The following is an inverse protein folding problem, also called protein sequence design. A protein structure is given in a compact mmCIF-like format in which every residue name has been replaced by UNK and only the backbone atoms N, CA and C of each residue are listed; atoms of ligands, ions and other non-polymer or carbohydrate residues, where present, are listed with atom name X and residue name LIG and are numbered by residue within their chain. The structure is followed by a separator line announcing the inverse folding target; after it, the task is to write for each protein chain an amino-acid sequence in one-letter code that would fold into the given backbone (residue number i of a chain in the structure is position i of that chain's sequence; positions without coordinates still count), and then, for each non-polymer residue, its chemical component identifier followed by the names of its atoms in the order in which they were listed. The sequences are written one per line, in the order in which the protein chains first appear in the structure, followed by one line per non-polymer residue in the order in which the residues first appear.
data_IF_960346719218
#
_entry.id   IF_960346719218
#
_cell.length_a   1.000
_cell.length_b   1.000
_cell.length_c   1.000
_cell.angle_alpha   90.00
_cell.angle_beta   90.00
_cell.angle_gamma   90.00
#
_symmetry.space_group_name_H-M   'P 1'
#
loop_
_entity.id
_entity.type
_entity.pdbx_description
1 polymer ?
#
# COMPACT_ATOMS: atom_id res chain seq x y z
N UNK A 1 -17.35 -4.15 -12.56
CA UNK A 1 -16.35 -3.16 -13.07
C UNK A 1 -15.97 -3.75 -14.56
N UNK A 2 -16.59 -3.64 -16.16
CA UNK A 2 -16.20 -4.58 -16.80
C UNK A 2 -15.72 -3.73 -18.34
N UNK A 3 -16.04 -2.30 -17.96
CA UNK A 3 -15.51 -1.60 -19.14
C UNK A 3 -14.98 -0.41 -18.69
N UNK A 4 -13.35 -0.05 -18.95
CA UNK A 4 -12.70 1.24 -18.56
C UNK A 4 -13.15 2.29 -19.31
N UNK A 5 -13.10 3.42 -19.16
CA UNK A 5 -13.70 4.73 -19.72
C UNK A 5 -12.03 5.02 -19.95
N UNK A 6 -12.06 6.27 -21.09
CA UNK A 6 -10.45 6.62 -20.86
C UNK A 6 -9.64 7.07 -19.72
N UNK A 7 -8.84 6.78 -19.41
CA UNK A 7 -8.31 7.36 -18.09
C UNK A 7 -8.28 8.95 -18.52
N UNK A 8 -8.72 9.29 -17.02
CA UNK A 8 -8.29 10.89 -16.83
C UNK A 8 -7.35 11.34 -15.87
N UNK A 9 -6.01 12.66 -15.99
CA UNK A 9 -5.35 12.80 -15.64
C UNK A 9 -5.60 14.14 -14.40
N UNK A 10 -4.81 14.03 -13.45
CA UNK A 10 -5.53 15.19 -12.26
C UNK A 10 -4.63 15.25 -11.82
N UNK A 11 -4.33 16.97 -11.23
CA UNK A 11 -2.96 17.36 -11.28
C UNK A 11 -2.85 17.53 -9.73
N UNK A 12 -1.99 16.93 -9.10
CA UNK A 12 -1.97 16.89 -7.55
C UNK A 12 -1.00 17.81 -7.09
N UNK A 13 0.30 17.69 -7.83
CA UNK A 13 1.64 18.89 -7.54
C UNK A 13 1.53 19.72 -8.65
N UNK A 14 2.11 20.83 -7.76
CA UNK A 14 2.83 21.77 -9.27
C UNK A 14 4.14 20.94 -9.69
N UNK A 15 4.22 21.11 -10.92
CA UNK A 15 5.46 20.86 -12.03
C UNK A 15 7.29 20.86 -11.52
N UNK A 16 7.24 21.41 -10.43
CA UNK A 16 8.53 21.84 -9.71
C UNK A 16 8.72 20.52 -8.68
N UNK A 17 7.54 20.12 -7.79
CA UNK A 17 7.33 18.56 -7.03
C UNK A 17 7.79 17.82 -8.16
N UNK A 18 7.59 17.24 -9.24
CA UNK A 18 8.03 16.21 -9.87
C UNK A 18 6.95 15.50 -10.02
N UNK A 19 6.90 14.22 -9.00
CA UNK A 19 6.15 12.59 -9.16
C UNK A 19 5.24 12.74 -8.21
N UNK A 20 4.04 12.38 -8.53
CA UNK A 20 3.02 11.52 -7.77
C UNK A 20 3.13 9.56 -7.88
N UNK A 21 3.81 9.20 -7.01
CA UNK A 21 3.96 7.87 -7.39
C UNK A 21 3.44 7.04 -6.58
N UNK A 22 3.20 5.91 -6.93
CA UNK A 22 2.25 4.80 -6.29
C UNK A 22 0.89 5.19 -5.32
N UNK A 23 0.29 5.98 -6.06
CA UNK A 23 -1.11 5.88 -5.48
C UNK A 23 -1.40 5.32 -4.67
N UNK A 24 -2.34 5.27 -3.65
CA UNK A 24 -3.54 4.76 -2.75
C UNK A 24 -4.46 5.81 -2.37
N UNK A 25 -5.74 4.82 -2.10
CA UNK A 25 -6.51 5.65 -1.24
C UNK A 25 -7.44 4.84 -0.25
N UNK A 26 -8.18 5.83 0.80
CA UNK A 26 -8.68 4.64 1.62
C UNK A 26 -10.02 5.60 2.15
N UNK A 27 -11.05 5.16 2.38
CA UNK A 27 -12.13 5.83 3.05
C UNK A 27 -11.97 6.57 4.37
N UNK A 28 -12.36 7.67 4.52
CA UNK A 28 -12.34 8.04 5.99
C UNK A 28 -13.53 8.72 6.53
N UNK A 29 -14.45 7.51 7.58
CA UNK A 29 -15.36 8.04 7.60
C UNK A 29 -16.00 9.06 8.91
N UNK A 30 -15.02 9.77 9.21
CA UNK A 30 -14.90 10.83 10.25
C UNK A 30 -15.32 12.08 9.46
N UNK A 31 -14.80 12.65 8.21
CA UNK A 31 -14.80 13.43 7.52
C UNK A 31 -15.45 13.28 6.32
N UNK A 32 -15.94 11.61 6.20
CA UNK A 32 -16.94 11.24 5.07
C UNK A 32 -16.58 11.99 3.01
N UNK A 33 -14.85 11.08 2.77
CA UNK A 33 -14.14 11.58 1.49
C UNK A 33 -13.15 10.45 1.84
N UNK A 34 -12.49 10.20 0.98
CA UNK A 34 -11.64 9.14 0.53
C UNK A 34 -9.97 10.21 0.92
N UNK A 35 -9.51 9.64 1.52
CA UNK A 35 -7.95 10.39 1.88
C UNK A 35 -7.00 9.46 0.56
N UNK A 36 -6.52 10.03 -0.15
CA UNK A 36 -5.44 9.56 -1.41
C UNK A 36 -4.13 10.13 -1.00
N UNK A 37 -2.89 9.15 -1.42
CA UNK A 37 -2.21 9.42 -0.92
C UNK A 37 -0.68 8.79 -1.54
N UNK A 38 0.03 9.59 -1.88
CA UNK A 38 1.28 8.82 -2.81
C UNK A 38 2.81 9.34 -2.07
N UNK A 39 3.69 8.93 -3.06
CA UNK A 39 5.02 9.17 -3.16
C UNK A 39 5.32 10.56 -3.89
N UNK A 40 5.98 11.66 -3.24
CA UNK A 40 6.55 12.98 -4.49
C UNK A 40 7.49 13.37 -3.39
N UNK A 41 9.13 13.85 -4.13
CA UNK A 41 9.76 14.84 -3.07
C UNK A 41 9.49 15.61 -2.54
N UNK A 42 10.00 15.92 -1.33
CA UNK A 42 9.68 17.25 -0.77
C UNK A 42 10.88 18.44 -0.57
N UNK A 43 10.95 19.64 -1.33
CA UNK A 43 11.79 20.53 -1.76
C UNK A 43 12.60 20.80 -0.49
N UNK A 44 12.38 20.85 0.78
CA UNK A 44 12.92 21.25 2.04
C UNK A 44 13.62 20.26 2.29
N UNK A 45 13.47 18.93 2.54
CA UNK A 45 14.06 18.10 2.95
C UNK A 45 15.13 17.23 2.58
N UNK A 46 14.56 17.19 0.73
CA UNK A 46 14.96 16.82 -0.05
C UNK A 46 15.13 15.43 -0.07
N UNK A 47 13.93 14.90 0.44
CA UNK A 47 13.90 13.42 0.48
C UNK A 47 12.67 13.15 -0.10
N UNK A 48 12.10 11.70 -0.26
CA UNK A 48 10.70 11.17 -1.13
C UNK A 48 10.08 10.81 0.10
N UNK A 49 8.84 11.34 0.16
CA UNK A 49 7.87 11.71 1.26
C UNK A 49 6.48 11.27 1.04
N UNK A 50 5.46 10.90 1.77
CA UNK A 50 4.08 10.67 1.51
C UNK A 50 3.48 12.16 1.70
N UNK A 51 2.84 11.83 0.48
CA UNK A 51 2.10 13.75 0.30
C UNK A 51 0.34 12.80 0.31
N UNK A 52 -0.48 13.79 0.59
CA UNK A 52 -2.02 13.86 0.65
C UNK A 52 -2.58 14.26 0.07
N UNK A 53 -4.04 14.18 -0.29
CA UNK A 53 -5.07 15.38 -0.87
C UNK A 53 -6.52 14.38 -0.02
N UNK A 54 -7.46 14.99 -0.19
CA UNK A 54 -9.17 14.51 0.00
C UNK A 54 -9.83 14.79 -0.57
N UNK A 55 -10.48 13.64 -1.22
CA UNK A 55 -11.63 13.83 -2.40
C UNK A 55 -12.95 13.28 -1.93
N UNK A 56 -14.14 13.64 -2.50
CA UNK A 56 -15.36 12.91 -2.34
C UNK A 56 -15.65 11.92 -3.50
N UNK A 57 -15.08 12.57 -4.83
CA UNK A 57 -15.81 12.24 -6.34
C UNK A 57 -14.59 11.91 -7.30
N UNK A 58 -13.35 11.88 -6.77
CA UNK A 58 -11.96 11.34 -7.41
C UNK A 58 -12.17 12.62 -8.37
N UNK A 59 -12.45 13.79 -8.63
CA UNK A 59 -12.75 14.82 -9.52
C UNK A 59 -11.86 15.90 -8.84
N UNK A 60 -12.80 16.52 -7.92
CA UNK A 60 -11.95 17.69 -6.89
C UNK A 60 -11.50 17.26 -5.82
N UNK A 61 -10.30 17.58 -5.68
CA UNK A 61 -9.14 17.37 -4.55
C UNK A 61 -9.49 18.82 -3.57
N UNK A 62 -9.01 18.07 -2.13
CA UNK A 62 -9.19 19.24 -1.51
C UNK A 62 -7.16 19.56 -1.93
N UNK A 63 -6.61 20.80 -1.01
CA UNK A 63 -5.04 21.19 -0.85
C UNK A 63 -4.37 19.90 -0.63
N UNK A 64 -3.12 19.73 -1.54
CA UNK A 64 -2.18 18.72 -1.43
C UNK A 64 -1.21 18.74 -0.02
N UNK A 65 -1.15 18.29 0.54
CA UNK A 65 -0.30 18.62 1.73
C UNK A 65 0.65 17.22 2.18
N UNK A 66 1.59 17.48 3.07
CA UNK A 66 2.76 16.60 3.14
C UNK A 66 1.67 15.73 4.20
N UNK A 67 2.38 14.01 4.32
CA UNK A 67 1.26 13.89 5.36
C UNK A 67 2.24 12.62 6.05
N UNK A 68 3.30 12.31 5.41
CA UNK A 68 4.36 11.19 6.69
C UNK A 68 5.66 11.30 5.94
N UNK A 69 6.64 11.34 6.85
CA UNK A 69 8.23 11.28 6.67
C UNK A 69 9.18 9.80 7.15
N UNK A 70 9.87 9.23 6.72
CA UNK A 70 10.50 8.02 7.33
C UNK A 70 10.85 8.05 8.83
N UNK A 71 10.78 7.79 9.39
CA UNK A 71 11.44 7.58 11.40
C UNK A 71 12.79 8.11 11.21
N UNK A 72 13.71 7.78 10.24
CA UNK A 72 14.60 8.08 9.95
C UNK A 72 15.06 9.03 9.02
N UNK A 73 15.22 9.68 9.17
CA UNK A 73 15.04 11.65 8.43
C UNK A 73 15.99 11.43 6.88
N UNK A 74 17.31 10.64 7.27
CA UNK A 74 17.82 10.31 6.25
C UNK A 74 17.29 9.25 5.47
N UNK A 75 16.41 8.36 5.62
CA UNK A 75 15.78 7.44 4.44
C UNK A 75 14.64 8.19 3.62
N UNK A 76 14.14 7.50 2.97
CA UNK A 76 13.14 8.18 1.94
C UNK A 76 11.92 7.41 2.15
N UNK A 77 10.37 7.97 2.40
CA UNK A 77 9.45 7.09 2.50
C UNK A 77 8.65 6.91 1.23
N UNK A 78 8.51 5.76 0.96
CA UNK A 78 7.62 5.40 -0.28
C UNK A 78 6.58 4.71 -0.10
N UNK A 79 5.71 3.89 -1.48
CA UNK A 79 4.99 3.20 -1.40
C UNK A 79 4.38 2.53 -0.46
N UNK A 80 3.50 3.80 0.08
CA UNK A 80 2.26 3.54 1.06
C UNK A 80 1.09 2.91 0.77
N UNK A 81 0.97 1.57 1.63
CA UNK A 81 -0.28 1.28 1.49
C UNK A 81 -1.22 1.48 2.73
N UNK A 82 -2.64 1.59 2.64
CA UNK A 82 -3.28 1.62 4.28
C UNK A 82 -4.83 0.83 3.78
N UNK A 83 -5.12 -0.15 5.11
CA UNK A 83 -6.14 -0.49 5.27
C UNK A 83 -6.82 -0.22 6.62
N UNK A 84 -8.22 -0.57 6.64
CA UNK A 84 -8.89 -0.93 7.89
C UNK A 84 -9.17 -1.99 7.95
N UNK A 85 -8.44 -2.33 9.96
CA UNK A 85 -8.50 -3.33 9.93
C UNK A 85 -9.57 -3.31 11.10
N UNK A 86 -10.61 -3.60 11.65
CA UNK A 86 -11.72 -3.42 12.93
C UNK A 86 -11.85 -1.94 13.28
N UNK A 87 -11.35 -1.52 13.99
CA UNK A 87 -11.03 -0.22 14.75
C UNK A 87 -9.67 0.43 14.59
N UNK A 88 -9.14 -0.44 13.90
CA UNK A 88 -7.53 0.41 13.56
C UNK A 88 -7.65 0.35 12.03
N UNK A 89 -6.89 1.64 11.58
CA UNK A 89 -5.84 1.53 10.46
C UNK A 89 -4.52 1.04 10.16
N UNK A 90 -4.09 0.73 9.63
CA UNK A 90 -3.09 -0.28 9.52
C UNK A 90 -2.18 0.33 8.06
N UNK A 91 -1.17 1.09 8.39
CA UNK A 91 -0.38 0.82 6.85
C UNK A 91 0.79 0.15 6.55
N UNK A 92 1.51 0.26 5.80
CA UNK A 92 2.68 -0.42 5.28
C UNK A 92 3.78 0.60 4.40
N UNK A 93 4.83 1.05 4.11
CA UNK A 93 5.54 1.57 3.36
C UNK A 93 7.35 1.22 3.20
N UNK A 94 7.73 1.65 2.49
CA UNK A 94 8.96 1.76 2.41
C UNK A 94 9.67 2.55 2.85
N UNK A 95 10.71 2.49 3.75
CA UNK A 95 11.82 3.42 4.28
C UNK A 95 12.97 3.13 4.79
N UNK A 96 13.56 1.70 3.03
CA UNK A 96 14.79 0.81 3.50
C UNK A 96 14.66 -0.49 4.16
N UNK A 97 13.17 -0.88 4.92
CA UNK A 97 12.62 -1.53 5.55
C UNK A 97 11.17 -1.92 4.88
N UNK A 98 10.30 -2.36 5.31
CA UNK A 98 8.57 -2.64 5.19
C UNK A 98 8.05 -2.66 6.82
N UNK A 99 8.25 -1.72 7.31
CA UNK A 99 7.59 -1.21 8.61
C UNK A 99 5.79 -1.92 8.16
N UNK A 100 5.41 -2.00 9.15
CA UNK A 100 3.61 -1.98 9.32
C UNK A 100 3.52 -1.13 10.72
N UNK A 101 2.52 -0.30 10.40
CA UNK A 101 1.71 0.83 11.70
C UNK A 101 0.70 0.68 11.91
N UNK A 102 0.45 0.96 13.29
CA UNK A 102 -1.45 1.05 13.46
C UNK A 102 -1.86 2.53 14.05
N UNK A 103 -2.55 3.03 13.76
CA UNK A 103 -3.61 4.37 14.42
C UNK A 103 -5.24 3.64 14.45
N UNK A 104 -5.48 4.60 15.17
CA UNK A 104 -6.90 5.01 15.50
C UNK A 104 -7.83 5.82 14.81
N UNK A 105 -6.74 6.92 13.93
CA UNK A 105 -7.08 7.27 12.86
C UNK A 105 -6.03 8.07 11.88
N UNK A 106 -6.97 8.30 10.60
CA UNK A 106 -5.25 8.57 9.36
C UNK A 106 -4.89 9.84 9.56
N UNK A 107 -5.52 10.86 10.64
CA UNK A 107 -4.83 12.08 10.72
C UNK A 107 -3.82 11.75 12.24
N UNK A 108 -3.99 10.60 12.94
CA UNK A 108 -3.37 10.21 14.25
C UNK A 108 -1.60 10.25 14.24
N UNK A 109 -1.59 9.37 15.80
CA UNK A 109 -0.15 8.71 15.81
C UNK A 109 -0.32 7.83 15.66
N UNK A 110 0.96 7.12 14.67
CA UNK A 110 1.23 5.77 14.52
C UNK A 110 2.27 4.95 15.04
N UNK A 111 1.68 3.78 15.41
CA UNK A 111 1.98 3.00 16.71
C UNK A 111 3.09 1.85 15.70
N UNK A 112 4.21 1.77 15.50
CA UNK A 112 4.92 0.28 15.05
C UNK A 112 4.90 -0.62 15.93
N UNK A 113 4.45 -1.60 15.29
CA UNK A 113 4.00 -2.77 14.69
C UNK A 113 5.35 -3.58 14.52
N UNK A 114 6.07 -4.13 13.77
CA UNK A 114 6.94 -4.80 13.45
C UNK A 114 7.31 -4.17 11.91
N UNK A 115 8.78 -4.61 11.63
CA UNK A 115 8.98 -4.49 10.14
C UNK A 115 8.80 -6.12 9.77
N UNK A 116 8.47 -5.97 8.49
CA UNK A 116 8.83 -7.71 7.82
C UNK A 116 9.86 -8.22 7.55
N UNK A 117 11.29 -7.10 7.75
CA UNK A 117 12.32 -7.67 8.39
C UNK A 117 12.83 -8.73 9.95
N UNK A 118 12.12 -8.10 10.47
CA UNK A 118 12.21 -8.30 12.05
C UNK A 118 11.18 -9.64 12.07
N UNK A 119 10.62 -10.19 11.39
CA UNK A 119 9.59 -11.39 10.96
C UNK A 119 10.33 -12.28 11.18
N UNK A 120 11.95 -12.78 10.68
CA UNK A 120 11.93 -13.78 9.99
C UNK A 120 11.54 -15.05 9.11
N UNK A 121 10.89 -13.82 8.38
CA UNK A 121 10.69 -14.03 6.83
C UNK A 121 11.84 -14.53 5.54
N UNK A 122 12.86 -14.38 6.16
CA UNK A 122 13.74 -14.90 5.02
C UNK A 122 14.17 -13.35 4.39
N UNK A 123 13.32 -12.18 4.42
CA UNK A 123 12.95 -10.75 3.67
C UNK A 123 14.50 -10.71 4.58
N UNK A 124 15.71 -9.90 3.67
CA UNK A 124 16.65 -9.16 4.19
C UNK A 124 16.76 -7.62 3.25
N UNK A 125 17.21 -6.80 4.05
CA UNK A 125 17.24 -5.32 3.91
C UNK A 125 16.45 -5.15 3.05
N UNK A 126 16.88 -3.90 1.81
CA UNK A 126 16.16 -3.53 0.84
C UNK A 126 16.00 -4.26 -0.35
N UNK A 127 15.20 -5.34 -0.51
CA UNK A 127 15.17 -6.73 -0.90
C UNK A 127 14.05 -6.53 -1.69
N UNK A 128 12.62 -5.86 -1.31
CA UNK A 128 10.76 -5.89 -1.60
C UNK A 128 11.09 -4.32 -1.18
N UNK A 129 9.88 -3.86 -2.04
CA UNK A 129 9.00 -3.03 -2.14
C UNK A 129 7.53 -2.76 -2.54
N UNK A 130 7.17 -1.64 -2.52
CA UNK A 130 5.66 -1.71 -3.15
C UNK A 130 5.03 -2.40 -2.01
N UNK A 131 4.75 -2.42 -0.87
CA UNK A 131 3.65 -3.32 -0.06
C UNK A 131 2.38 -3.14 -0.51
N UNK A 132 1.56 -4.26 -0.41
CA UNK A 132 0.21 -3.87 -0.66
C UNK A 132 -0.84 -4.85 -0.19
N UNK A 133 -1.15 -4.08 1.28
CA UNK A 133 -2.27 -5.24 1.96
C UNK A 133 -4.11 -5.60 1.75
N UNK A 134 -4.24 -6.68 1.29
CA UNK A 134 -5.27 -7.24 1.15
C UNK A 134 -6.33 -8.52 1.94
N UNK A 135 -7.51 -8.14 2.59
CA UNK A 135 -8.15 -9.56 3.45
C UNK A 135 -8.91 -10.64 1.81
N UNK A 136 -8.04 -11.72 2.31
CA UNK A 136 -8.57 -13.24 1.73
C UNK A 136 -9.89 -13.38 2.23
N UNK A 137 -10.58 -13.32 2.02
CA UNK A 137 -11.82 -13.78 2.46
C UNK A 137 -12.33 -15.35 2.34
N UNK A 138 -11.46 -15.96 1.54
CA UNK A 138 -11.82 -17.48 1.47
C UNK A 138 -10.65 -18.16 2.48
N UNK A 139 -9.74 -17.55 2.77
CA UNK A 139 -8.81 -17.94 3.68
C UNK A 139 -8.78 -16.98 5.80
N UNK A 140 -9.51 -16.04 5.43
CA UNK A 140 -9.87 -15.45 6.70
C UNK A 140 -8.46 -14.85 7.44
N UNK A 141 -7.43 -14.69 6.45
CA UNK A 141 -6.36 -13.97 6.25
C UNK A 141 -6.00 -12.71 5.60
N UNK A 142 -5.12 -12.16 6.69
CA UNK A 142 -4.91 -10.95 5.58
C UNK A 142 -3.92 -11.30 4.88
N UNK A 143 -3.04 -10.27 3.63
CA UNK A 143 -1.98 -10.97 3.11
C UNK A 143 -1.29 -9.55 2.65
N UNK A 144 -0.45 -9.65 3.17
CA UNK A 144 0.85 -8.63 2.81
C UNK A 144 1.65 -8.92 1.70
N UNK A 145 1.40 -8.50 0.47
CA UNK A 145 2.14 -8.03 -0.41
C UNK A 145 3.50 -7.74 -0.49
N UNK A 146 4.71 -7.70 -1.43
CA UNK A 146 5.51 -7.15 -1.33
C UNK A 146 6.02 -7.58 -2.67
N UNK A 147 6.74 -6.50 -3.39
CA UNK A 147 7.53 -6.77 -5.29
C UNK A 147 8.90 -7.32 -4.98
N UNK A 148 9.53 -8.30 -5.26
CA UNK A 148 11.00 -8.47 -5.10
C UNK A 148 11.50 -8.42 -6.13
N UNK A 149 11.73 -6.70 -6.14
CA UNK A 149 12.77 -6.20 -7.31
C UNK A 149 13.58 -6.54 -7.38
N UNK A 150 14.62 -6.26 -6.37
CA UNK A 150 16.06 -7.41 -6.38
C UNK A 150 16.17 -8.19 -7.29
N UNK A 151 15.60 -9.46 -7.13
CA UNK A 151 15.86 -10.38 -8.22
C UNK A 151 14.42 -10.90 -9.18
N UNK A 152 13.60 -9.78 -9.16
CA UNK A 152 12.88 -9.79 -10.46
C UNK A 152 11.56 -11.09 -10.34
N UNK A 153 11.30 -11.43 -9.00
CA UNK A 153 10.47 -12.81 -9.34
C UNK A 153 8.64 -12.12 -8.70
N UNK A 154 8.65 -11.53 -8.77
CA UNK A 154 7.23 -10.60 -8.56
C UNK A 154 6.41 -10.73 -7.32
N UNK A 155 5.60 -10.53 -7.37
CA UNK A 155 4.64 -10.39 -5.42
C UNK A 155 5.36 -11.49 -4.72
N UNK A 156 5.62 -11.55 -3.30
CA UNK A 156 5.86 -12.32 -2.25
C UNK A 156 4.98 -12.25 -1.76
N UNK A 157 3.79 -13.20 -1.24
CA UNK A 157 2.45 -13.35 -0.64
C UNK A 157 3.16 -13.50 0.78
N UNK A 158 2.69 -12.65 2.09
CA UNK A 158 2.72 -12.69 3.43
C UNK A 158 1.68 -12.74 4.32
N UNK A 159 1.48 -13.82 4.59
CA UNK A 159 0.02 -14.01 5.60
C UNK A 159 -0.10 -14.12 6.76
N UNK A 160 -1.24 -12.94 7.38
CA UNK A 160 -0.81 -13.42 9.47
C UNK A 160 -2.83 -13.54 8.87
N UNK A 161 -3.27 -13.61 10.25
CA UNK A 161 -4.57 -13.58 11.00
C UNK A 161 -4.47 -12.23 11.90
N UNK A 162 -3.45 -11.62 11.61
CA UNK A 162 -3.70 -10.48 12.64
C UNK A 162 -1.99 -9.53 11.93
N UNK A 163 -2.64 -7.90 11.57
CA UNK A 163 -1.84 -7.24 11.36
C UNK A 163 -1.18 -6.24 12.27
N UNK A 164 -1.66 -6.60 13.31
CA UNK A 164 -1.04 -5.93 14.33
C UNK A 164 -0.18 -7.11 15.56
N UNK A 165 0.33 -8.61 14.95
CA UNK A 165 1.07 -9.45 15.92
C UNK A 165 2.53 -9.04 15.49
N UNK A 166 3.18 -9.03 16.73
CA UNK A 166 4.94 -8.47 16.85
C UNK A 166 5.31 -10.18 17.04
N UNK A 167 4.59 -10.93 17.00
CA UNK A 167 5.18 -12.72 17.18
C UNK A 167 5.47 -12.85 15.96
N UNK A 168 6.70 -13.23 15.54
CA UNK A 168 7.06 -13.78 14.21
C UNK A 168 6.08 -15.59 13.73
N UNK A 169 5.96 -15.97 14.32
CA UNK A 169 5.49 -17.49 14.51
C UNK A 169 3.58 -17.31 14.04
N UNK A 170 3.12 -16.05 14.03
CA UNK A 170 1.82 -15.02 13.45
C UNK A 170 1.98 -14.87 11.76
N UNK A 171 3.07 -14.96 11.14
CA UNK A 171 2.98 -14.52 9.82
C UNK A 171 4.10 -15.99 9.37
N UNK A 172 3.52 -15.96 8.10
CA UNK A 172 4.30 -16.85 7.15
C UNK A 172 4.08 -16.10 5.80
N UNK A 173 5.52 -16.70 4.71
CA UNK A 173 5.19 -16.72 3.41
C UNK A 173 4.66 -17.66 3.07
N UNK A 174 3.47 -17.28 2.28
CA UNK A 174 2.84 -18.06 1.27
C UNK A 174 3.51 -18.87 0.31
N UNK A 175 3.27 -20.42 0.16
CA UNK A 175 3.66 -21.22 -1.01
C UNK A 175 3.53 -20.10 -1.94
N UNK A 176 5.01 -20.40 -2.93
CA UNK A 176 4.80 -19.92 -4.44
C UNK A 176 3.61 -19.55 -5.18
N UNK A 177 2.91 -18.50 -5.38
CA UNK A 177 1.89 -18.31 -6.04
C UNK A 177 2.40 -18.02 -7.69
N UNK A 178 1.74 -18.80 -8.79
CA UNK A 178 2.48 -18.40 -10.12
C UNK A 178 1.67 -16.92 -10.62
N UNK A 179 2.34 -16.13 -10.24
CA UNK A 179 2.33 -14.70 -10.63
C UNK A 179 2.37 -14.39 -12.29
N UNK A 180 2.21 -15.66 -13.32
CA UNK A 180 2.52 -15.25 -14.54
C UNK A 180 4.00 -15.20 -15.29
N UNK A 181 3.60 -15.19 -16.42
CA UNK A 181 5.09 -15.12 -17.20
C UNK A 181 5.41 -13.47 -16.83
N UNK A 182 4.46 -12.31 -16.81
CA UNK A 182 4.66 -10.96 -16.27
C UNK A 182 5.14 -10.93 -15.06
N UNK A 183 5.26 -11.73 -14.54
CA UNK A 183 5.41 -11.84 -12.86
C UNK A 183 5.11 -10.86 -11.86
N UNK A 184 3.69 -10.28 -11.98
CA UNK A 184 2.71 -9.21 -11.40
C UNK A 184 3.68 -8.78 -10.01
N UNK A 185 3.94 -7.24 -10.10
CA UNK A 185 4.59 -6.40 -9.55
C UNK A 185 3.73 -5.02 -9.16
N UNK A 186 4.25 -4.54 -7.95
CA UNK A 186 4.02 -3.41 -7.40
C UNK A 186 2.56 -2.45 -8.28
N UNK A 187 1.29 -2.90 -7.73
CA UNK A 187 -0.05 -2.16 -7.98
C UNK A 187 -0.76 -2.61 -7.01
N UNK A 188 -2.20 -3.07 -7.56
CA UNK A 188 -3.35 -2.92 -6.91
C UNK A 188 -4.20 -4.45 -7.02
N UNK A 189 -4.78 -4.67 -5.73
CA UNK A 189 -5.70 -6.12 -5.87
C UNK A 189 -7.10 -5.85 -5.25
N UNK A 190 -7.57 -6.24 -6.42
CA UNK A 190 -9.40 -5.63 -6.21
C UNK A 190 -9.97 -7.59 -5.84
N UNK A 191 -10.39 -7.80 -4.98
CA UNK A 191 -11.69 -8.90 -4.58
C UNK A 191 -12.95 -8.85 -6.21
N UNK A 192 -12.71 -9.80 -6.65
CA UNK A 192 -13.94 -10.00 -7.22
C UNK A 192 -15.40 -11.45 -6.70
N UNK A 193 -16.11 -10.81 -7.16
CA UNK A 193 -17.39 -12.03 -6.92
C UNK A 193 -16.96 -12.95 -7.71
N UNK A 194 -17.62 -14.21 -7.85
CA UNK A 194 -17.28 -15.46 -8.95
C UNK A 194 -18.18 -15.15 -9.75
N UNK A 195 -18.87 -13.95 -10.02
CA UNK A 195 -19.78 -13.64 -11.50
C UNK A 195 -18.87 -12.43 -12.31
N UNK A 196 -18.60 -11.78 -11.66
CA UNK A 196 -17.11 -10.77 -11.69
C UNK A 196 -15.97 -11.00 -12.47
N UNK A 197 -15.55 -12.07 -11.77
CA UNK A 197 -14.43 -13.05 -12.48
C UNK A 197 -15.21 -13.65 -14.22
N UNK A 198 -16.30 -14.58 -13.82
CA UNK A 198 -16.70 -14.93 -15.10
C UNK A 198 -16.88 -14.38 -16.09
N UNK A 199 -18.04 -12.83 -15.75
CA UNK A 199 -17.86 -12.04 -16.37
C UNK A 199 -16.51 -11.59 -17.75
N UNK A 200 -15.48 -11.20 -16.46
CA UNK A 200 -14.04 -10.71 -17.15
C UNK A 200 -13.69 -11.74 -17.75
N UNK A 201 -13.79 -12.99 -17.50
CA UNK A 201 -12.79 -14.33 -18.43
C UNK A 201 -13.61 -14.37 -19.75
N UNK A 202 -15.03 -14.41 -19.47
CA UNK A 202 -15.67 -14.47 -20.98
C UNK A 202 -15.75 -13.40 -21.60
N UNK A 203 -14.81 -12.14 -21.45
CA UNK A 203 -14.78 -11.14 -22.50
C UNK A 203 -13.44 -11.16 -22.67
N UNK A 204 -12.41 -11.17 -21.81
CA UNK A 204 -10.88 -11.71 -22.43
C UNK A 204 -10.40 -12.93 -22.51
#
# INVERSE_FOLDING_TARGET
MLNWSAPRTIRMVDDNIGCVWAPGAIYDPSKKAYFVFWSSPNPQTHKMEIWRAYTKDFEHFDPTVTYATAKNHNQDLIDMTMVKAGDQFIRASLDGTIPIEKSASLDGNWDHVAALQDLNLGIKGDTVEGPEIVWLADQQKWCLYVDQFDNGRGYLPILTTDLTSRNPADWEVAREDDFGQLKKRHGSIMALTTQEYADLAAKY
#
